data_IF_936437018630
#
_entry.id   IF_936437018630
#
_cell.length_a   1.000
_cell.length_b   1.000
_cell.length_c   1.000
_cell.angle_alpha   90.00
_cell.angle_beta   90.00
_cell.angle_gamma   90.00
#
_symmetry.space_group_name_H-M   'P 1'
#
loop_
_entity.id
_entity.type
_entity.pdbx_description
1 polymer ?
#
# COMPACT_ATOMS: atom_id res chain seq x y z
N UNK A 1 -24.34 -11.35 2.74
CA UNK A 1 -23.19 -10.88 2.70
C UNK A 1 -21.86 -11.08 3.74
N UNK A 2 -21.52 -12.00 3.86
CA UNK A 2 -20.87 -12.38 4.66
C UNK A 2 -19.77 -11.70 5.51
N UNK A 3 -19.53 -11.19 7.23
CA UNK A 3 -18.87 -10.27 7.52
C UNK A 3 -17.26 -10.35 7.07
N UNK A 4 -16.96 -12.20 7.16
CA UNK A 4 -15.23 -12.53 6.70
C UNK A 4 -14.58 -12.35 5.61
N UNK A 5 -16.67 -12.78 4.62
CA UNK A 5 -15.58 -12.23 3.15
C UNK A 5 -14.24 -10.49 3.01
N UNK A 6 -15.80 -9.85 3.63
CA UNK A 6 -14.77 -8.62 3.27
C UNK A 6 -14.10 -8.57 3.74
N UNK A 7 -13.03 -9.09 5.26
CA UNK A 7 -11.81 -9.24 5.84
C UNK A 7 -10.91 -9.40 4.64
N UNK A 8 -11.13 -10.83 3.97
CA UNK A 8 -10.27 -11.94 3.48
C UNK A 8 -10.13 -10.83 2.11
N UNK A 9 -11.06 -10.15 1.61
CA UNK A 9 -10.75 -9.22 0.83
C UNK A 9 -9.92 -8.20 0.92
N UNK A 10 -10.08 -7.37 2.00
CA UNK A 10 -9.27 -6.09 2.36
C UNK A 10 -7.51 -6.64 2.85
N UNK A 11 -7.51 -7.71 2.86
CA UNK A 11 -6.11 -8.64 3.50
C UNK A 11 -5.54 -9.09 1.66
N UNK A 12 -6.21 -8.91 0.51
CA UNK A 12 -5.72 -9.42 -0.63
C UNK A 12 -5.40 -8.25 -1.30
N UNK A 13 -6.28 -7.08 -1.16
CA UNK A 13 -6.00 -6.04 -1.46
C UNK A 13 -4.61 -5.28 -1.27
N UNK A 14 -4.52 -5.60 -0.03
CA UNK A 14 -3.43 -4.96 0.88
C UNK A 14 -2.15 -5.87 0.37
N UNK A 15 -2.13 -6.76 0.50
CA UNK A 15 -1.13 -7.82 -0.53
C UNK A 15 -0.99 -7.58 -1.49
N UNK A 16 -1.82 -7.56 -2.14
CA UNK A 16 -1.14 -6.78 -3.81
C UNK A 16 -0.51 -5.77 -3.79
N UNK A 17 -1.06 -4.69 -3.41
CA UNK A 17 -0.86 -3.07 -3.45
C UNK A 17 0.76 -3.39 -2.69
N UNK A 18 1.39 -4.03 -1.48
CA UNK A 18 2.21 -4.04 -1.36
C UNK A 18 3.02 -4.31 -2.23
N UNK A 19 2.80 -5.68 -2.73
CA UNK A 19 3.74 -6.46 -4.07
C UNK A 19 3.66 -5.29 -5.15
N UNK A 20 3.25 -4.66 -5.37
CA UNK A 20 2.91 -3.61 -6.47
C UNK A 20 4.79 -2.68 -6.23
N UNK A 21 3.93 -2.16 -5.07
CA UNK A 21 4.62 -1.35 -4.33
C UNK A 21 5.94 -1.80 -4.69
N UNK A 22 6.49 -2.58 -4.07
CA UNK A 22 7.96 -3.34 -3.98
C UNK A 22 8.82 -3.60 -5.31
N UNK A 23 7.82 -4.38 -6.43
CA UNK A 23 8.26 -4.46 -7.61
C UNK A 23 8.53 -2.98 -8.17
N UNK A 24 7.22 -1.60 -8.24
CA UNK A 24 7.76 -0.84 -8.64
C UNK A 24 9.15 -0.20 -8.10
N UNK A 25 9.55 -0.27 -7.03
CA UNK A 25 10.55 0.44 -6.16
C UNK A 25 11.62 -0.77 -6.33
N UNK A 26 11.70 -1.54 -6.64
CA UNK A 26 12.81 -2.60 -6.99
C UNK A 26 13.36 -2.57 -8.55
N UNK A 27 12.27 -2.27 -9.72
CA UNK A 27 12.76 -2.13 -10.85
C UNK A 27 12.83 -0.39 -11.45
N UNK A 28 12.46 0.19 -10.46
CA UNK A 28 12.83 1.97 -10.74
C UNK A 28 14.26 1.98 -9.75
N UNK A 29 14.28 1.75 -8.76
CA UNK A 29 15.53 2.66 -7.73
C UNK A 29 16.15 1.41 -7.09
N UNK A 30 15.69 0.25 -7.68
CA UNK A 30 16.36 -0.89 -7.20
C UNK A 30 16.08 -1.25 -5.35
N UNK A 31 15.36 -0.57 -5.14
CA UNK A 31 15.40 -0.93 -3.75
C UNK A 31 14.34 -1.71 -3.38
N UNK A 32 15.05 -2.66 -2.21
CA UNK A 32 14.17 -3.63 -1.39
C UNK A 32 13.35 -3.06 -0.27
N UNK A 33 11.96 -2.53 -0.52
CA UNK A 33 11.31 -2.42 0.45
C UNK A 33 11.10 -3.59 1.72
N UNK A 34 11.13 -3.63 2.54
CA UNK A 34 10.78 -4.50 3.75
C UNK A 34 10.11 -4.50 5.16
N UNK A 35 10.09 -2.93 4.89
CA UNK A 35 9.07 -2.60 6.35
C UNK A 35 7.92 -1.57 6.07
N UNK A 36 6.78 -1.59 6.89
CA UNK A 36 6.01 -0.89 6.92
C UNK A 36 6.19 0.77 6.80
N UNK A 37 6.81 1.12 7.32
CA UNK A 37 7.64 2.41 7.09
C UNK A 37 8.12 3.18 5.99
N UNK A 38 8.93 2.03 5.70
CA UNK A 38 9.65 2.11 3.68
C UNK A 38 8.89 2.20 2.59
N UNK A 39 7.66 1.35 2.94
CA UNK A 39 6.39 1.53 2.31
C UNK A 39 6.09 3.06 2.19
N UNK A 40 5.36 3.56 3.17
CA UNK A 40 4.98 4.76 3.40
C UNK A 40 5.89 5.88 3.10
N UNK A 41 7.21 5.71 3.06
CA UNK A 41 8.16 6.76 2.77
C UNK A 41 8.52 6.40 1.29
N UNK A 42 8.50 5.65 1.10
CA UNK A 42 8.21 5.56 -0.33
C UNK A 42 7.01 6.10 -1.25
N UNK A 43 6.09 5.81 -0.55
CA UNK A 43 4.92 6.67 -1.46
C UNK A 43 4.75 7.77 -1.45
N UNK A 44 5.00 8.29 -0.05
CA UNK A 44 5.41 9.63 -0.35
C UNK A 44 6.22 10.97 -0.89
N UNK A 45 7.32 9.91 -1.11
CA UNK A 45 8.82 10.44 -2.14
C UNK A 45 7.94 10.16 -3.54
N UNK A 46 7.28 8.88 -3.82
CA UNK A 46 6.49 8.89 -5.58
C UNK A 46 5.41 10.05 -6.00
N UNK A 47 4.38 10.36 -4.52
CA UNK A 47 3.64 11.25 -4.40
C UNK A 47 4.36 12.35 -5.03
N UNK A 48 5.08 12.96 -4.57
CA UNK A 48 5.66 14.72 -4.69
C UNK A 48 6.73 14.35 -5.85
N UNK A 49 7.31 13.25 -6.74
CA UNK A 49 7.68 13.14 -7.78
C UNK A 49 7.00 13.44 -8.89
N UNK A 50 5.75 12.40 -8.93
CA UNK A 50 4.86 12.70 -9.66
C UNK A 50 3.37 13.45 -9.75
N UNK A 51 3.88 14.16 -8.96
CA UNK A 51 2.72 15.25 -8.87
C UNK A 51 1.49 14.60 -8.63
N UNK A 52 1.07 14.06 -7.99
CA UNK A 52 -0.16 13.20 -8.16
C UNK A 52 -0.65 12.55 -6.76
N UNK A 53 -1.48 13.54 -6.02
CA UNK A 53 -1.82 13.26 -4.50
C UNK A 53 -2.54 12.03 -4.70
N UNK A 54 -3.42 11.72 -5.88
CA UNK A 54 -4.15 10.45 -5.47
C UNK A 54 -3.64 9.25 -5.01
N UNK A 55 -2.38 8.82 -5.56
CA UNK A 55 -1.53 7.93 -5.19
C UNK A 55 -1.07 7.80 -3.55
N UNK A 56 -1.12 8.74 -3.04
CA UNK A 56 -1.55 9.08 -1.61
C UNK A 56 -2.67 8.77 -0.68
N UNK A 57 -3.49 9.41 -2.07
CA UNK A 57 -4.77 8.38 -0.51
C UNK A 57 -5.61 7.61 -1.05
N UNK A 58 -5.11 6.60 -2.39
CA UNK A 58 -5.33 5.38 -2.77
C UNK A 58 -4.34 4.55 -1.65
N UNK A 59 -3.30 4.87 -1.40
CA UNK A 59 -2.27 4.09 -0.50
C UNK A 59 -3.21 4.15 0.86
N UNK A 60 -3.54 5.59 1.42
CA UNK A 60 -4.35 5.37 2.84
C UNK A 60 -5.38 4.59 2.79
N UNK A 61 -6.45 4.82 1.87
CA UNK A 61 -7.34 3.67 1.78
C UNK A 61 -7.08 2.40 2.04
N UNK A 62 -5.93 1.88 1.36
CA UNK A 62 -5.51 0.33 1.22
C UNK A 62 -4.79 0.21 2.45
N UNK A 63 -4.14 0.80 2.95
CA UNK A 63 -3.85 0.70 4.10
C UNK A 63 -4.92 0.43 5.70
N UNK A 64 -6.01 1.73 5.55
CA UNK A 64 -7.29 1.83 6.76
C UNK A 64 -7.92 0.33 6.54
N UNK A 65 -7.92 -0.29 5.32
CA UNK A 65 -8.58 -1.68 5.29
C UNK A 65 -7.96 -2.47 5.70
N UNK A 66 -6.44 -2.70 6.11
CA UNK A 66 -5.79 -3.50 6.64
C UNK A 66 -5.79 -3.21 8.22
N UNK A 67 -5.68 -2.42 8.39
CA UNK A 67 -5.81 -1.09 10.20
C UNK A 67 -6.66 -1.75 11.06
N UNK A 68 -8.38 -1.10 10.32
CA UNK A 68 -9.66 -1.78 10.59
C UNK A 68 -9.68 -2.74 11.42
N UNK A 69 -9.15 -3.71 11.34
CA UNK A 69 -9.68 -5.13 11.95
C UNK A 69 -8.68 -5.39 13.10
N UNK A 70 -7.39 -4.68 13.46
CA UNK A 70 -7.09 -4.82 14.92
C UNK A 70 -7.39 -4.05 16.21
N UNK A 71 -8.43 -3.22 15.89
CA UNK A 71 -9.82 -2.67 16.93
C UNK A 71 -10.71 -3.81 16.92
#
# INVERSE_FOLDING_TARGET
>A
MVKGDLRQAGKKAWGTAVLMLKSLAYKRDGLRLSSYRELWEYVGRLTEEVRDKEIGRHWRSVSSMHVSFYK
#
